data_IF_592563984881
#
_entry.id   IF_592563984881
#
_cell.length_a   1.000
_cell.length_b   1.000
_cell.length_c   1.000
_cell.angle_alpha   90.00
_cell.angle_beta   90.00
_cell.angle_gamma   90.00
#
_symmetry.space_group_name_H-M   'P 1'
#
loop_
_entity.id
_entity.type
_entity.pdbx_description
1 polymer ?
#
# COMPACT_ATOMS: atom_id res chain seq x y z
N UNK A 1 18.65 14.03 34.57
CA UNK A 1 19.64 13.56 33.34
C UNK A 1 18.26 12.49 33.09
N UNK A 2 17.40 13.09 32.59
CA UNK A 2 16.05 12.33 32.00
C UNK A 2 16.45 11.92 30.49
N UNK A 3 16.41 10.70 30.64
CA UNK A 3 16.37 9.58 29.39
C UNK A 3 15.26 10.19 28.77
N UNK A 4 14.93 11.04 27.04
CA UNK A 4 14.43 10.61 25.95
C UNK A 4 14.11 9.09 25.71
N UNK A 5 13.40 8.40 26.49
CA UNK A 5 13.14 7.42 25.29
C UNK A 5 12.27 7.60 24.11
N UNK A 6 12.22 7.41 23.38
CA UNK A 6 12.26 7.22 22.13
C UNK A 6 10.49 6.31 21.83
N UNK A 7 9.71 6.79 22.23
CA UNK A 7 8.41 6.13 22.09
C UNK A 7 8.30 5.35 20.70
N UNK A 8 9.07 5.25 19.78
CA UNK A 8 9.21 5.18 18.26
C UNK A 8 9.69 3.78 18.28
N UNK A 9 10.25 2.97 19.32
CA UNK A 9 10.55 1.73 19.10
C UNK A 9 9.62 0.78 20.03
N UNK A 10 8.14 1.10 20.35
CA UNK A 10 7.53 0.23 21.38
C UNK A 10 6.47 -0.51 20.32
N UNK A 11 6.09 0.32 18.84
CA UNK A 11 5.06 0.24 18.26
C UNK A 11 5.04 -0.78 16.80
N UNK A 12 6.57 -1.17 16.96
CA UNK A 12 7.01 -2.22 15.89
C UNK A 12 7.03 -3.52 16.24
N UNK A 13 6.31 -3.84 17.47
CA UNK A 13 6.05 -5.83 18.39
C UNK A 13 4.30 -5.68 17.98
N UNK A 14 3.54 -5.16 18.12
CA UNK A 14 2.76 -5.07 18.05
C UNK A 14 2.01 -5.30 16.97
N UNK A 15 2.33 -4.35 15.58
CA UNK A 15 2.51 -4.44 13.77
C UNK A 15 2.76 -5.56 13.59
N UNK A 16 3.72 -6.29 13.95
CA UNK A 16 4.73 -7.27 13.80
C UNK A 16 3.74 -8.46 13.74
N UNK A 17 2.84 -8.83 15.02
CA UNK A 17 2.08 -9.52 14.67
C UNK A 17 0.68 -10.35 13.89
N UNK A 18 0.36 -8.74 13.52
CA UNK A 18 -0.47 -9.12 12.38
C UNK A 18 0.07 -8.76 10.93
N UNK A 19 0.97 -8.94 10.84
CA UNK A 19 1.68 -8.97 9.18
C UNK A 19 1.70 -10.95 9.00
N UNK A 20 1.38 -11.28 7.78
CA UNK A 20 1.60 -12.48 7.08
C UNK A 20 3.38 -12.60 7.31
N UNK A 21 3.46 -13.63 7.18
CA UNK A 21 5.09 -14.13 7.15
C UNK A 21 5.74 -14.14 6.16
N UNK A 22 4.70 -14.12 5.12
CA UNK A 22 5.27 -13.30 3.34
C UNK A 22 5.89 -12.03 3.41
N UNK A 23 5.48 -11.35 4.28
CA UNK A 23 5.80 -9.88 4.59
C UNK A 23 7.18 -9.75 4.83
N UNK A 24 8.37 -11.14 5.29
CA UNK A 24 9.42 -11.32 5.61
C UNK A 24 10.35 -11.10 3.95
N UNK A 25 9.46 -11.95 2.81
CA UNK A 25 10.08 -11.92 1.73
C UNK A 25 10.57 -10.55 0.75
N UNK A 26 9.43 -9.41 1.90
CA UNK A 26 9.50 -7.89 0.60
C UNK A 26 10.68 -7.30 1.26
N UNK A 27 11.41 -6.42 0.00
CA UNK A 27 12.16 -5.66 0.56
C UNK A 27 11.69 -4.54 1.29
N UNK A 28 12.88 -4.66 2.44
CA UNK A 28 13.23 -3.47 3.93
C UNK A 28 11.87 -2.18 3.34
N UNK A 29 11.90 -0.93 2.37
CA UNK A 29 11.23 0.12 2.37
C UNK A 29 9.57 -0.64 2.03
N UNK A 30 9.49 -1.65 1.13
CA UNK A 30 7.90 -2.24 1.27
C UNK A 30 7.44 -2.65 2.82
N UNK A 31 8.16 -3.30 3.23
CA UNK A 31 7.84 -3.40 4.63
C UNK A 31 8.10 -2.60 5.75
N UNK A 32 8.66 -1.57 5.70
CA UNK A 32 8.16 -0.15 6.08
C UNK A 32 7.34 0.32 6.33
N UNK A 33 6.91 0.83 4.65
CA UNK A 33 5.33 1.69 4.20
C UNK A 33 4.49 0.57 4.82
N UNK A 34 4.38 -1.50 5.08
CA UNK A 34 3.38 -1.36 5.78
C UNK A 34 3.05 -1.46 7.25
N UNK A 35 4.28 -1.56 7.93
CA UNK A 35 3.77 -0.88 9.10
C UNK A 35 3.22 -0.12 9.35
N UNK A 36 3.83 1.19 8.86
CA UNK A 36 3.21 2.72 8.90
C UNK A 36 1.78 3.05 8.41
N UNK A 37 1.42 1.90 7.17
CA UNK A 37 0.15 2.14 7.28
C UNK A 37 -0.72 1.30 7.93
N UNK A 38 -0.80 0.12 8.56
CA UNK A 38 -1.47 -0.57 8.94
C UNK A 38 -0.74 -0.46 10.97
N UNK A 39 -0.01 0.49 11.01
CA UNK A 39 -0.24 1.39 12.39
C UNK A 39 -1.65 1.05 13.13
N UNK A 40 -1.51 0.41 14.24
CA UNK A 40 -2.67 0.26 15.33
C UNK A 40 -2.75 1.50 15.79
N UNK A 41 -2.34 2.41 16.50
CA UNK A 41 -2.49 3.52 16.75
C UNK A 41 -2.45 4.83 15.26
N UNK A 42 -4.12 5.66 15.33
CA UNK A 42 -3.92 6.27 14.44
C UNK A 42 -3.57 7.59 13.91
N UNK A 43 -2.99 7.96 15.57
CA UNK A 43 -2.01 9.25 15.51
C UNK A 43 -0.61 8.79 14.51
N UNK A 44 0.20 7.76 14.81
CA UNK A 44 1.00 7.43 14.27
C UNK A 44 0.70 6.83 12.80
N UNK A 45 -0.24 6.43 12.05
CA UNK A 45 -0.44 5.83 11.13
C UNK A 45 -0.29 6.91 10.07
N UNK A 46 0.01 6.04 8.94
CA UNK A 46 0.51 7.18 7.75
C UNK A 46 -1.01 7.68 7.07
N UNK A 47 -1.07 8.76 6.97
CA UNK A 47 -1.95 9.14 6.27
C UNK A 47 -2.33 10.26 5.72
N UNK A 48 -1.22 10.70 4.87
CA UNK A 48 -1.22 11.16 3.55
C UNK A 48 -0.14 11.14 2.74
N UNK A 49 -0.25 11.41 1.29
CA UNK A 49 0.53 11.72 0.03
C UNK A 49 1.39 12.26 0.47
N UNK A 50 1.50 13.16 0.98
CA UNK A 50 3.09 14.37 1.70
C UNK A 50 3.40 12.71 2.47
N UNK A 51 3.41 11.93 3.29
CA UNK A 51 4.00 11.03 4.25
C UNK A 51 4.55 10.30 3.32
N UNK A 52 3.64 9.56 2.23
CA UNK A 52 4.10 8.77 1.16
C UNK A 52 5.19 9.05 0.77
N UNK A 53 5.58 9.95 0.10
CA UNK A 53 6.38 10.81 -0.73
C UNK A 53 7.56 10.55 0.33
N UNK A 54 8.08 10.57 1.85
CA UNK A 54 8.95 10.31 2.61
C UNK A 54 9.11 9.38 2.72
N UNK A 55 8.72 8.37 2.27
CA UNK A 55 8.82 6.65 2.40
C UNK A 55 9.79 6.60 1.50
N UNK A 56 11.08 5.66 1.47
CA UNK A 56 12.18 5.47 0.80
C UNK A 56 11.29 4.78 -0.53
N UNK A 57 10.53 3.78 -0.39
CA UNK A 57 9.96 2.89 -1.41
C UNK A 57 9.56 4.04 -2.42
N UNK A 58 8.93 5.18 -2.45
CA UNK A 58 8.41 6.36 -3.44
C UNK A 58 9.39 7.01 -3.35
N UNK A 59 11.08 6.88 -3.22
CA UNK A 59 11.60 7.95 -3.27
C UNK A 59 12.21 8.15 -4.85
N UNK A 60 11.79 7.82 -5.63
CA UNK A 60 12.29 7.72 -6.97
C UNK A 60 10.87 7.28 -8.02
N UNK A 61 10.18 8.21 -7.15
CA UNK A 61 8.41 8.00 -7.88
C UNK A 61 7.81 9.22 -7.87
N UNK A 62 7.39 9.71 -9.03
CA UNK A 62 7.01 11.13 -9.06
C UNK A 62 5.36 11.30 -8.48
N UNK A 63 4.61 10.84 -7.37
CA UNK A 63 3.79 11.55 -7.25
C UNK A 63 2.76 12.73 -7.56
N UNK A 64 3.00 13.48 -8.74
CA UNK A 64 2.70 14.81 -8.97
C UNK A 64 1.44 13.89 -9.86
N UNK A 65 0.04 14.98 -10.13
CA UNK A 65 -0.95 14.40 -10.57
C UNK A 65 -0.65 14.56 -12.01
N UNK A 66 0.06 15.59 -12.14
CA UNK A 66 0.12 15.79 -14.05
C UNK A 66 0.66 14.53 -14.57
N UNK A 67 1.81 14.30 -13.79
CA UNK A 67 3.10 13.40 -14.33
C UNK A 67 1.80 11.47 -14.08
N UNK A 68 1.15 11.34 -13.28
CA UNK A 68 0.20 10.17 -12.81
C UNK A 68 -0.59 10.20 -13.89
N UNK A 69 -1.51 10.85 -14.84
CA UNK A 69 -2.05 11.17 -15.82
C UNK A 69 -1.13 10.68 -17.12
N UNK A 70 -0.42 10.92 -17.25
CA UNK A 70 0.43 10.57 -18.47
C UNK A 70 1.26 9.27 -18.17
N UNK A 71 0.86 8.69 -17.33
CA UNK A 71 1.74 7.10 -17.06
C UNK A 71 0.21 5.94 -17.50
N UNK A 72 0.35 5.31 -18.51
CA UNK A 72 -0.78 4.36 -18.81
C UNK A 72 -0.26 3.29 -17.54
N UNK A 73 -2.18 3.16 -17.01
CA UNK A 73 -1.74 1.72 -16.55
C UNK A 73 -1.12 0.46 -16.62
N UNK A 74 -1.40 0.17 -17.80
CA UNK A 74 -1.44 -0.70 -18.58
C UNK A 74 0.08 -0.91 -19.10
N UNK A 75 0.85 0.22 -19.38
CA UNK A 75 2.27 0.47 -18.95
C UNK A 75 2.73 0.20 -17.86
N UNK A 76 2.47 0.57 -16.87
CA UNK A 76 2.72 0.36 -15.68
C UNK A 76 3.47 -1.34 -15.49
N UNK A 77 2.27 -1.37 -15.44
CA UNK A 77 1.77 -3.03 -15.52
C UNK A 77 2.72 -4.26 -15.82
N UNK A 78 2.82 -4.14 -17.61
CA UNK A 78 3.75 -4.37 -18.60
C UNK A 78 5.40 -4.20 -17.88
N UNK A 79 5.66 -3.24 -17.52
CA UNK A 79 7.63 -2.67 -16.99
C UNK A 79 7.69 -3.40 -15.82
N UNK A 80 6.73 -3.78 -15.08
CA UNK A 80 6.10 -4.69 -13.75
C UNK A 80 6.52 -5.83 -13.90
N UNK A 81 6.11 -6.60 -15.07
CA UNK A 81 6.07 -7.96 -15.84
C UNK A 81 5.04 -8.74 -15.31
N UNK A 82 4.25 -8.27 -14.46
CA UNK A 82 2.28 -8.33 -14.28
C UNK A 82 2.30 -8.88 -15.42
N UNK A 83 1.54 -10.47 -16.00
CA UNK A 83 0.95 -10.96 -17.29
C UNK A 83 -0.68 -9.86 -16.72
N UNK A 84 -1.09 -9.86 -17.68
CA UNK A 84 -2.92 -9.14 -18.07
C UNK A 84 -3.38 -9.83 -17.45
N UNK A 85 -3.01 -11.46 -17.27
CA UNK A 85 -4.19 -12.67 -17.26
C UNK A 85 -4.41 -13.06 -15.90
N UNK A 86 -3.30 -12.35 -15.09
CA UNK A 86 -3.38 -12.74 -13.69
C UNK A 86 -4.37 -11.44 -12.82
N UNK A 87 -4.28 -10.04 -13.79
CA UNK A 87 -5.40 -8.97 -13.54
C UNK A 87 -6.89 -8.96 -13.68
N UNK A 88 -6.58 -9.48 -15.11
CA UNK A 88 -8.21 -9.55 -15.54
C UNK A 88 -8.96 -11.13 -15.50
N UNK A 89 -8.61 -11.96 -14.93
CA UNK A 89 -9.16 -13.33 -14.29
C UNK A 89 -10.24 -13.31 -14.07
N UNK A 90 -10.85 -12.67 -13.65
CA UNK A 90 -12.32 -12.70 -13.21
C UNK A 90 -13.16 -12.20 -13.98
N UNK A 91 -13.68 -12.21 -14.77
CA UNK A 91 -14.80 -11.31 -15.94
C UNK A 91 -16.04 -12.75 -16.17
N UNK A 92 -15.43 -13.84 -15.63
CA UNK A 92 -16.57 -14.54 -15.20
C UNK A 92 -17.72 -14.56 -14.10
N UNK A 93 -17.32 -14.13 -13.06
CA UNK A 93 -17.82 -13.28 -11.88
C UNK A 93 -18.63 -12.35 -11.77
N UNK A 94 -19.04 -11.27 -12.97
CA UNK A 94 -19.29 -10.09 -13.23
C UNK A 94 -20.49 -10.44 -13.64
N UNK A 95 -20.82 -11.34 -14.05
CA UNK A 95 -22.31 -11.80 -15.07
C UNK A 95 -23.48 -13.03 -13.95
N UNK A 96 -22.79 -12.91 -12.75
CA UNK A 96 -23.35 -13.31 -11.52
C UNK A 96 -24.07 -12.80 -10.24
N UNK A 97 -23.86 -11.35 -10.81
CA UNK A 97 -23.77 -9.94 -9.65
C UNK A 97 -25.28 -9.78 -10.19
N UNK A 98 -26.49 -9.85 -8.97
CA UNK A 98 -27.91 -9.09 -9.55
C UNK A 98 -27.97 -8.11 -9.62
N UNK A 99 -28.53 -7.62 -10.94
CA UNK A 99 -28.67 -6.33 -11.27
C UNK A 99 -29.13 -5.43 -10.31
N UNK A 100 -29.75 -5.76 -8.97
CA UNK A 100 -30.46 -5.47 -7.86
C UNK A 100 -29.55 -4.75 -6.92
N UNK A 101 -28.37 -4.89 -6.83
CA UNK A 101 -27.67 -4.50 -6.20
C UNK A 101 -26.70 -3.07 -6.00
N UNK A 102 -27.46 -2.82 -7.17
CA UNK A 102 -26.86 -1.23 -7.00
C UNK A 102 -27.87 -0.48 -7.64
N UNK A 103 -29.20 -0.60 -7.09
CA UNK A 103 -30.07 -0.02 -7.84
C UNK A 103 -30.63 1.14 -7.19
N UNK A 104 -29.68 1.87 -5.67
CA UNK A 104 -29.59 3.28 -5.22
C UNK A 104 -28.16 3.26 -5.21
N UNK A 105 -27.33 2.95 -5.69
CA UNK A 105 -26.21 3.57 -5.73
C UNK A 105 -26.08 5.18 -6.28
#
# INVERSE_FOLDING_TARGET
MEEFQSDESKNYESTKNFLPPEVDLIPKPGKDLLLRLLEIDPKFRLKSVLGLRKIAMFKDFDINVETLKEISPLELLQKANIPSSEIFADSTNISAIESSAFQHF
#
